data_IF_594143436163
#
_entry.id   IF_594143436163
#
_cell.length_a   1.000
_cell.length_b   1.000
_cell.length_c   1.000
_cell.angle_alpha   90.00
_cell.angle_beta   90.00
_cell.angle_gamma   90.00
#
_symmetry.space_group_name_H-M   'P 1'
#
loop_
_entity.id
_entity.type
_entity.pdbx_description
1 polymer ?
#
# COMPACT_ATOMS: atom_id res chain seq x y z
N UNK A 1 33.88 16.79 27.48
CA UNK A 1 35.33 16.12 27.60
C UNK A 1 34.86 14.62 28.17
N UNK A 2 34.78 13.44 27.07
CA UNK A 2 35.11 12.07 27.62
C UNK A 2 34.43 11.53 26.00
N UNK A 3 35.92 10.99 25.55
CA UNK A 3 36.55 10.01 24.61
C UNK A 3 36.04 9.13 23.81
N UNK A 4 35.73 8.18 22.98
CA UNK A 4 35.54 7.06 22.36
C UNK A 4 36.67 6.32 21.81
N UNK A 5 36.79 4.91 22.52
CA UNK A 5 37.90 4.03 21.49
C UNK A 5 37.05 3.19 20.63
N UNK A 6 37.96 2.74 19.47
CA UNK A 6 37.69 1.90 18.38
C UNK A 6 37.97 0.55 18.62
N UNK A 7 37.30 -0.28 17.50
CA UNK A 7 37.03 -1.59 17.44
C UNK A 7 37.71 -1.69 16.22
N UNK A 8 38.70 -2.59 15.94
CA UNK A 8 39.25 -3.41 14.18
C UNK A 8 38.98 -5.11 15.46
N UNK A 9 39.06 -5.90 13.87
CA UNK A 9 38.69 -7.00 13.81
C UNK A 9 38.79 -7.72 12.51
N UNK A 10 39.90 -8.02 12.05
CA UNK A 10 39.93 -8.37 10.88
C UNK A 10 40.42 -9.56 10.83
N UNK A 11 40.22 -10.75 10.15
CA UNK A 11 40.35 -12.36 9.11
C UNK A 11 39.01 -12.96 8.77
N UNK A 12 38.87 -13.45 7.89
CA UNK A 12 40.73 -14.28 6.90
C UNK A 12 40.11 -15.25 5.86
N UNK A 13 40.21 -15.00 4.91
CA UNK A 13 40.06 -15.62 3.96
C UNK A 13 40.07 -17.58 4.23
N UNK A 14 39.55 -18.35 3.15
CA UNK A 14 40.35 -19.71 3.07
C UNK A 14 39.93 -20.06 1.50
N UNK A 15 40.75 -20.54 0.51
CA UNK A 15 40.62 -21.21 -0.48
C UNK A 15 40.16 -21.90 -0.36
N UNK A 16 39.98 -23.39 -1.32
CA UNK A 16 40.01 -24.40 -1.60
C UNK A 16 39.13 -24.79 -2.46
N UNK A 17 39.11 -26.04 -3.84
CA UNK A 17 39.86 -26.58 -4.56
C UNK A 17 39.15 -26.84 -5.67
N UNK A 18 39.66 -27.71 -6.69
CA UNK A 18 39.32 -28.59 -7.71
C UNK A 18 39.19 -29.51 -7.58
N UNK A 19 38.08 -29.83 -8.42
CA UNK A 19 37.89 -31.34 -8.71
C UNK A 19 37.47 -31.97 -10.14
N UNK A 20 38.16 -31.70 -11.20
CA UNK A 20 37.97 -32.31 -12.22
C UNK A 20 37.83 -34.20 -12.00
N UNK A 21 36.53 -34.48 -13.05
CA UNK A 21 36.40 -35.68 -13.08
C UNK A 21 35.56 -35.95 -14.91
N UNK A 22 36.64 -36.43 -15.07
CA UNK A 22 36.26 -36.76 -16.97
C UNK A 22 36.42 -38.36 -16.90
N UNK A 23 35.17 -38.61 -17.54
CA UNK A 23 35.22 -40.31 -18.07
C UNK A 23 34.09 -40.35 -19.38
N UNK A 24 34.42 -40.89 -19.73
CA UNK A 24 33.90 -41.31 -21.09
C UNK A 24 34.26 -42.53 -21.61
N UNK A 25 33.98 -43.46 -22.93
CA UNK A 25 32.47 -43.73 -22.96
C UNK A 25 31.71 -45.09 -23.17
N UNK A 26 30.50 -45.76 -23.56
CA UNK A 26 30.22 -46.68 -23.55
C UNK A 26 29.32 -46.79 -24.43
N UNK A 27 29.29 -47.69 -25.75
CA UNK A 27 28.72 -47.25 -26.75
C UNK A 27 27.80 -48.81 -26.58
N UNK A 28 26.57 -49.19 -26.62
CA UNK A 28 25.92 -50.63 -27.00
C UNK A 28 24.60 -49.67 -27.53
N UNK A 29 24.01 -50.35 -28.89
CA UNK A 29 22.51 -49.84 -29.18
C UNK A 29 21.62 -50.70 -28.78
N UNK A 30 20.14 -50.60 -28.11
CA UNK A 30 18.93 -51.38 -28.84
C UNK A 30 18.21 -50.35 -29.33
N UNK A 31 17.79 -50.21 -30.97
CA UNK A 31 16.66 -50.00 -31.08
C UNK A 31 15.31 -50.38 -30.87
N UNK A 32 14.76 -49.08 -30.11
CA UNK A 32 13.40 -49.47 -29.75
C UNK A 32 12.06 -48.80 -30.12
N UNK A 33 11.42 -49.01 -31.00
CA UNK A 33 10.21 -48.12 -31.51
C UNK A 33 9.90 -47.81 -30.63
N UNK A 34 9.83 -46.66 -30.43
CA UNK A 34 8.69 -45.52 -29.29
C UNK A 34 7.89 -45.13 -30.37
N UNK A 35 6.61 -45.54 -30.08
CA UNK A 35 5.31 -44.96 -30.69
C UNK A 35 5.45 -43.53 -29.93
N UNK A 36 5.48 -42.51 -30.46
CA UNK A 36 4.81 -40.99 -30.26
C UNK A 36 3.60 -40.83 -30.35
N UNK A 37 3.12 -40.78 -28.60
CA UNK A 37 1.80 -40.28 -28.33
C UNK A 37 1.89 -39.10 -27.85
N UNK A 38 2.05 -38.04 -28.65
CA UNK A 38 1.69 -36.58 -28.35
C UNK A 38 0.72 -36.19 -27.75
N UNK A 39 1.24 -36.03 -26.20
CA UNK A 39 0.73 -35.49 -25.24
C UNK A 39 0.96 -34.10 -25.49
N UNK A 40 -0.43 -33.36 -26.06
CA UNK A 40 -0.66 -31.60 -25.85
C UNK A 40 -0.69 -31.02 -24.73
N UNK A 41 0.76 -30.93 -24.68
CA UNK A 41 0.64 -30.14 -22.93
C UNK A 41 0.23 -28.81 -23.47
N UNK A 42 -1.10 -28.52 -23.37
CA UNK A 42 -2.00 -27.11 -23.63
C UNK A 42 -1.54 -26.06 -21.99
N UNK A 43 -0.32 -25.45 -22.49
CA UNK A 43 0.05 -24.62 -22.03
C UNK A 43 -0.83 -22.94 -21.49
N UNK A 44 -1.51 -23.66 -20.52
CA UNK A 44 -2.75 -22.35 -19.90
C UNK A 44 -2.07 -21.16 -19.46
N UNK A 45 -1.81 -19.92 -20.42
CA UNK A 45 -1.47 -18.63 -19.76
C UNK A 45 -2.05 -18.15 -18.69
N UNK A 46 -2.27 -18.66 -17.55
CA UNK A 46 -2.72 -17.42 -16.92
C UNK A 46 -2.61 -16.25 -16.89
N UNK A 47 -2.44 -15.48 -17.77
CA UNK A 47 -2.28 -14.04 -18.03
C UNK A 47 -3.00 -13.44 -16.40
N UNK A 48 -2.21 -13.52 -15.65
CA UNK A 48 -2.74 -12.67 -14.34
C UNK A 48 -3.02 -10.98 -14.93
N UNK A 49 -3.96 -10.79 -15.05
CA UNK A 49 -4.46 -9.16 -15.22
C UNK A 49 -3.68 -8.75 -14.03
N UNK A 50 -2.29 -8.17 -14.30
CA UNK A 50 -1.66 -6.49 -13.32
C UNK A 50 -2.56 -5.56 -13.60
N UNK A 51 -3.66 -5.26 -13.12
CA UNK A 51 -4.44 -4.00 -13.14
C UNK A 51 -3.51 -3.24 -12.41
N UNK A 52 -3.79 -1.64 -13.55
CA UNK A 52 -2.61 -0.71 -13.50
C UNK A 52 -2.15 -0.34 -11.88
N UNK A 53 -1.49 -0.24 -11.78
CA UNK A 53 -0.76 0.11 -10.43
C UNK A 53 -0.76 1.25 -10.28
N UNK A 54 -1.88 2.27 -9.36
CA UNK A 54 -2.28 3.44 -9.19
C UNK A 54 -3.54 3.54 -9.74
N UNK A 55 -4.32 3.05 -10.55
CA UNK A 55 -5.41 3.55 -11.40
C UNK A 55 -6.81 3.37 -10.49
N UNK A 56 -7.47 4.94 -10.39
CA UNK A 56 -8.50 4.43 -9.01
C UNK A 56 -9.90 5.49 -10.38
N UNK A 57 -10.89 5.06 -10.73
CA UNK A 57 -11.87 5.77 -11.33
C UNK A 57 -12.92 6.32 -10.13
N UNK A 58 -12.67 7.70 -10.65
CA UNK A 58 -13.80 8.45 -10.23
C UNK A 58 -15.18 8.79 -11.27
N UNK A 59 -16.50 8.57 -9.95
CA UNK A 59 -17.77 7.81 -11.12
C UNK A 59 -18.68 9.17 -9.55
N UNK A 60 -19.26 10.16 -10.50
CA UNK A 60 -19.92 11.23 -9.62
C UNK A 60 -19.05 12.04 -8.44
N UNK A 61 -19.22 12.09 -6.97
CA UNK A 61 -18.70 12.87 -6.38
C UNK A 61 -17.78 10.77 -4.99
N UNK A 62 -17.39 10.20 -5.65
CA UNK A 62 -17.05 8.96 -5.55
C UNK A 62 -16.07 8.33 -5.56
N UNK A 63 -14.93 7.13 -4.97
CA UNK A 63 -14.24 6.34 -5.58
C UNK A 63 -15.18 4.90 -5.46
N UNK A 64 -15.59 4.55 -6.71
CA UNK A 64 -16.67 3.18 -6.17
C UNK A 64 -16.11 1.68 -5.49
N UNK A 65 -14.57 2.01 -6.39
CA UNK A 65 -13.83 0.24 -6.49
C UNK A 65 -12.67 0.81 -5.71
N UNK A 66 -12.79 -0.51 -4.47
CA UNK A 66 -11.28 -0.67 -3.63
C UNK A 66 -9.91 0.01 -4.37
N UNK A 67 -9.44 1.04 -3.92
CA UNK A 67 -8.14 0.19 -4.54
C UNK A 67 -6.88 -0.54 -4.28
N UNK A 68 -7.15 -1.45 -3.45
CA UNK A 68 -6.76 -2.79 -3.53
C UNK A 68 -7.49 -4.02 -3.54
N UNK A 69 -8.65 -3.56 -4.47
CA UNK A 69 -9.66 -4.80 -4.72
C UNK A 69 -9.93 -5.57 -3.51
N UNK A 70 -9.96 -5.19 -2.33
CA UNK A 70 -10.52 -5.87 -0.92
C UNK A 70 -10.83 -4.79 0.04
N UNK A 71 -11.65 -5.15 0.62
CA UNK A 71 -11.91 -4.16 2.10
C UNK A 71 -10.63 -3.69 3.35
N UNK A 72 -10.80 -2.85 3.72
CA UNK A 72 -9.99 -2.43 4.69
C UNK A 72 -10.17 -2.82 6.06
N UNK A 73 -9.51 -2.71 6.71
CA UNK A 73 -9.46 -2.91 8.63
C UNK A 73 -9.83 -1.68 9.15
N UNK A 74 -11.03 -1.81 9.85
CA UNK A 74 -11.07 -0.58 10.58
C UNK A 74 -10.18 -0.43 12.13
N UNK A 75 -9.98 -1.54 12.17
CA UNK A 75 -9.16 -1.26 13.65
C UNK A 75 -7.65 -0.68 13.39
N UNK A 76 -7.42 -0.96 11.63
CA UNK A 76 -5.88 -0.42 11.56
C UNK A 76 -6.00 0.63 11.19
N UNK A 77 -7.51 1.45 10.31
CA UNK A 77 -7.96 2.51 10.21
C UNK A 77 -8.16 3.74 11.48
N UNK A 78 -9.00 3.25 12.52
CA UNK A 78 -8.47 3.96 13.68
C UNK A 78 -7.28 4.74 14.35
N UNK A 79 -6.41 3.03 14.29
CA UNK A 79 -4.56 3.17 14.45
C UNK A 79 -4.41 4.69 13.24
N UNK A 80 -4.51 4.72 12.35
CA UNK A 80 -3.70 5.31 11.21
C UNK A 80 -4.93 6.56 11.89
N UNK A 81 -5.93 6.72 11.96
CA UNK A 81 -6.63 8.03 12.53
C UNK A 81 -5.64 9.13 13.54
N UNK A 82 -5.91 8.15 14.70
CA UNK A 82 -5.44 8.55 16.05
C UNK A 82 -4.28 9.31 16.24
N UNK A 83 -3.03 8.22 14.68
CA UNK A 83 -1.66 8.93 14.43
C UNK A 83 -1.04 9.97 14.58
N UNK A 84 -0.94 10.91 15.16
CA UNK A 84 -1.13 12.18 14.60
C UNK A 84 0.60 12.21 14.06
N UNK A 85 1.51 11.74 13.74
CA UNK A 85 2.52 11.97 12.66
C UNK A 85 2.57 10.85 11.64
N UNK A 86 1.14 10.49 11.37
CA UNK A 86 0.78 9.22 10.02
C UNK A 86 -0.48 9.77 9.49
N UNK A 87 -1.80 9.44 9.72
CA UNK A 87 -2.69 10.29 9.58
C UNK A 87 -3.18 11.69 9.50
N UNK A 88 -2.33 12.37 10.54
CA UNK A 88 -2.75 13.67 10.92
C UNK A 88 -3.80 14.37 11.15
N UNK A 89 -5.24 13.37 11.09
CA UNK A 89 -6.73 13.22 10.90
C UNK A 89 -6.74 14.39 12.11
N UNK A 90 -6.40 13.59 13.50
CA UNK A 90 -6.86 14.81 14.90
C UNK A 90 -6.66 15.98 14.92
N UNK A 91 -5.06 16.67 13.47
CA UNK A 91 -4.90 17.94 13.69
C UNK A 91 -5.55 18.77 13.31
N UNK A 92 -6.74 18.46 12.71
CA UNK A 92 -7.77 19.55 11.77
C UNK A 92 -9.65 18.90 12.30
N UNK A 93 -9.59 17.16 12.59
CA UNK A 93 -10.97 17.06 12.64
C UNK A 93 -10.82 16.55 14.47
N UNK A 94 -11.97 16.77 14.97
CA UNK A 94 -12.55 15.94 16.30
C UNK A 94 -13.02 14.49 15.66
N UNK A 95 -13.28 13.28 17.12
CA UNK A 95 -13.74 12.46 16.30
C UNK A 95 -14.36 11.84 18.07
N UNK A 96 -14.85 10.29 17.96
CA UNK A 96 -14.60 9.61 19.25
C UNK A 96 -13.61 9.20 19.79
N UNK A 97 -12.42 9.78 19.87
CA UNK A 97 -10.94 9.68 20.49
C UNK A 97 -10.95 9.76 22.07
N UNK A 98 -11.53 9.23 23.02
CA UNK A 98 -11.61 9.82 24.38
C UNK A 98 -10.19 10.14 25.26
N UNK A 99 -8.89 8.72 24.44
CA UNK A 99 -8.05 8.49 24.51
C UNK A 99 -6.75 9.89 23.90
N UNK A 100 -7.18 10.93 22.90
CA UNK A 100 -6.66 11.84 22.10
C UNK A 100 -7.45 13.21 22.97
N UNK A 101 -6.91 14.09 23.90
CA UNK A 101 -7.46 15.04 24.60
C UNK A 101 -7.14 16.28 23.39
N UNK A 102 -6.21 16.29 22.64
CA UNK A 102 -5.99 17.67 21.86
C UNK A 102 -6.80 17.35 20.49
N UNK A 103 -7.93 17.77 20.13
CA UNK A 103 -8.31 17.19 18.84
C UNK A 103 -8.17 18.55 17.78
N UNK A 104 -7.95 18.72 16.97
CA UNK A 104 -8.90 20.12 15.87
C UNK A 104 -10.19 20.35 15.65
N UNK A 105 -10.57 21.55 16.00
CA UNK A 105 -11.67 21.91 15.45
C UNK A 105 -11.97 22.65 14.03
N UNK A 106 -11.14 22.93 13.32
CA UNK A 106 -10.81 23.46 12.13
C UNK A 106 -11.89 23.00 11.15
N UNK A 107 -11.98 21.41 10.97
CA UNK A 107 -12.80 20.69 10.06
C UNK A 107 -14.19 20.03 11.02
N UNK A 108 -14.81 19.49 10.10
CA UNK A 108 -16.02 19.09 10.45
C UNK A 108 -15.36 17.68 11.59
N UNK A 109 -16.41 17.07 12.31
CA UNK A 109 -16.20 16.20 13.26
C UNK A 109 -16.45 15.28 12.48
N UNK A 110 -15.58 13.73 12.78
CA UNK A 110 -15.62 12.75 12.25
C UNK A 110 -16.53 11.69 12.99
N UNK A 111 -17.04 11.58 13.90
CA UNK A 111 -18.33 11.31 14.58
C UNK A 111 -19.57 11.36 13.22
N UNK A 112 -20.13 10.23 12.47
CA UNK A 112 -21.27 9.92 12.13
C UNK A 112 -20.74 10.15 10.69
N UNK A 113 -19.42 10.27 10.46
CA UNK A 113 -18.78 10.10 8.76
C UNK A 113 -19.61 8.78 8.01
N UNK A 114 -19.74 7.87 9.06
CA UNK A 114 -20.38 6.59 7.91
C UNK A 114 -21.85 6.71 7.95
N UNK A 115 -22.26 7.60 8.37
CA UNK A 115 -23.76 7.78 7.86
C UNK A 115 -23.95 8.93 7.02
N UNK A 116 -22.95 9.53 6.82
CA UNK A 116 -23.54 10.95 5.91
C UNK A 116 -22.60 10.63 4.86
N UNK A 117 -21.49 9.70 4.68
CA UNK A 117 -20.85 9.27 3.50
C UNK A 117 -20.64 8.13 2.83
N UNK A 118 -21.20 7.35 1.90
CA UNK A 118 -21.11 6.18 1.28
C UNK A 118 -19.21 5.71 1.30
N UNK A 119 -19.10 4.33 1.74
CA UNK A 119 -17.18 4.40 1.21
C UNK A 119 -16.78 4.79 0.13
N UNK A 120 -17.17 4.63 -1.14
CA UNK A 120 -16.64 5.37 -2.50
C UNK A 120 -16.45 7.07 -1.97
N UNK A 121 -17.85 7.55 -1.73
CA UNK A 121 -16.83 8.87 -1.26
C UNK A 121 -15.90 9.16 -0.01
N UNK A 122 -16.04 8.63 1.12
CA UNK A 122 -14.91 9.02 1.86
C UNK A 122 -13.66 8.53 1.35
N UNK A 123 -13.64 7.34 0.86
CA UNK A 123 -12.38 7.16 -0.30
C UNK A 123 -11.85 8.19 -1.23
N UNK A 124 -13.40 8.64 -1.82
CA UNK A 124 -12.62 10.46 -2.77
C UNK A 124 -12.03 11.47 -2.31
N UNK A 125 -12.78 11.60 -0.64
CA UNK A 125 -12.33 12.33 0.31
C UNK A 125 -11.30 12.40 0.31
N UNK A 126 -10.42 11.05 1.09
CA UNK A 126 -8.97 10.55 1.35
C UNK A 126 -8.40 10.78 0.08
N UNK A 127 -8.72 10.19 -1.41
CA UNK A 127 -7.67 10.19 -2.08
C UNK A 127 -7.24 11.36 -2.45
N UNK A 128 -8.55 12.72 -2.99
CA UNK A 128 -8.09 13.67 -3.42
C UNK A 128 -9.39 14.28 -2.91
N UNK A 129 -9.29 15.26 -1.98
CA UNK A 129 -10.60 15.72 -1.48
C UNK A 129 -10.76 17.41 -2.44
N UNK A 130 -9.99 17.79 -3.04
CA UNK A 130 -9.78 19.20 -4.10
C UNK A 130 -10.67 18.31 -5.28
N UNK A 131 -11.38 17.26 -5.75
CA UNK A 131 -12.02 17.09 -6.60
C UNK A 131 -13.75 17.57 -6.39
N UNK A 132 -13.87 17.56 -5.63
CA UNK A 132 -14.88 18.17 -4.33
C UNK A 132 -15.21 19.40 -4.43
N UNK A 133 -14.00 19.92 -3.52
CA UNK A 133 -13.82 21.16 -3.27
C UNK A 133 -12.27 21.77 -3.49
N UNK A 134 -12.16 22.06 -4.52
CA UNK A 134 -10.71 23.09 -5.04
C UNK A 134 -9.80 23.79 -4.08
N UNK A 135 -11.10 24.26 -3.27
CA UNK A 135 -10.40 25.28 -2.13
C UNK A 135 -10.17 24.51 -0.90
N UNK A 136 -10.25 23.11 -0.77
CA UNK A 136 -9.92 22.28 0.57
C UNK A 136 -8.59 22.61 1.37
N UNK A 137 -8.48 22.53 2.37
CA UNK A 137 -7.31 22.47 3.35
C UNK A 137 -6.64 21.31 3.30
N UNK A 138 -7.55 20.37 3.47
CA UNK A 138 -7.32 18.82 3.22
C UNK A 138 -6.42 18.54 2.20
N UNK A 139 -5.19 17.88 2.78
CA UNK A 139 -4.73 17.64 1.76
C UNK A 139 -4.93 16.03 1.40
N UNK A 140 -4.35 16.11 -0.33
CA UNK A 140 -4.84 14.56 -0.46
C UNK A 140 -4.02 13.59 -0.05
N UNK A 141 -4.05 12.46 0.49
CA UNK A 141 -3.53 11.46 1.12
C UNK A 141 -2.84 10.57 -0.10
N UNK A 142 -3.41 10.35 -1.12
CA UNK A 142 -3.02 9.48 -1.95
C UNK A 142 -2.41 10.14 -3.39
N UNK A 143 -3.26 11.14 -4.07
CA UNK A 143 -2.87 11.30 -5.24
C UNK A 143 -1.59 12.41 -4.74
N UNK A 144 -1.00 12.34 -5.65
CA UNK A 144 0.29 13.44 -5.98
C UNK A 144 0.27 14.06 -6.76
N UNK A 145 -0.90 14.22 -8.08
CA UNK A 145 -1.27 14.98 -9.15
C UNK A 145 -1.26 16.75 -8.51
N UNK A 146 -0.52 17.26 -9.14
CA UNK A 146 -0.68 18.77 -9.34
C UNK A 146 -0.60 19.75 -7.85
N UNK A 147 0.57 18.51 -6.89
CA UNK A 147 1.07 18.90 -5.93
C UNK A 147 1.98 19.84 -6.50
N UNK A 148 2.15 21.05 -5.79
CA UNK A 148 3.39 21.72 -5.65
C UNK A 148 4.53 22.58 -4.24
N UNK A 149 5.19 22.44 -4.12
CA UNK A 149 6.62 23.24 -2.93
C UNK A 149 6.48 21.75 -2.31
N UNK A 150 6.47 20.57 -2.49
CA UNK A 150 6.32 19.46 -1.67
C UNK A 150 8.04 18.87 -1.64
N UNK A 151 8.50 18.87 -0.39
CA UNK A 151 10.14 18.87 0.22
C UNK A 151 10.71 17.39 -0.90
N UNK A 152 11.67 17.26 -1.17
CA UNK A 152 12.17 16.56 -2.55
C UNK A 152 12.08 15.01 -1.50
N UNK A 153 12.44 14.82 -0.84
CA UNK A 153 11.73 13.78 0.00
C UNK A 153 10.82 12.77 0.20
N UNK A 154 9.78 13.78 -0.13
CA UNK A 154 8.45 13.50 -0.37
C UNK A 154 7.55 13.81 -1.60
N UNK A 155 8.75 14.08 -2.75
CA UNK A 155 7.76 14.14 -3.98
C UNK A 155 7.84 12.85 -4.75
N UNK A 156 6.53 12.57 -5.45
CA UNK A 156 5.77 11.44 -6.02
C UNK A 156 5.57 10.26 -4.90
N UNK A 157 5.36 10.55 -3.62
CA UNK A 157 5.13 9.87 -2.86
C UNK A 157 3.67 10.35 -2.21
N UNK A 158 2.68 9.33 -1.93
CA UNK A 158 1.34 9.90 -1.31
C UNK A 158 1.82 9.58 0.32
N UNK A 159 0.93 10.39 0.97
CA UNK A 159 1.13 10.36 2.46
C UNK A 159 0.36 8.82 2.92
N UNK A 160 -0.26 8.50 2.67
CA UNK A 160 -1.05 7.14 2.99
C UNK A 160 -1.05 5.87 1.60
N UNK A 161 -0.63 4.97 1.84
CA UNK A 161 -0.42 3.89 0.71
C UNK A 161 -1.68 3.46 0.65
N UNK A 162 -2.39 2.92 -0.16
CA UNK A 162 -3.61 2.73 -0.82
C UNK A 162 -4.38 1.52 -0.05
N UNK A 163 -3.53 0.46 1.21
CA UNK A 163 -4.14 -0.40 1.79
C UNK A 163 -4.06 0.64 3.06
N UNK A 164 -3.96 1.88 3.51
CA UNK A 164 -4.14 2.74 4.33
C UNK A 164 -5.21 3.41 4.14
N UNK A 165 -5.13 3.80 2.70
CA UNK A 165 -6.69 4.46 2.45
C UNK A 165 -7.96 3.63 2.86
N UNK A 166 -7.67 1.89 2.48
CA UNK A 166 -9.25 1.49 2.64
C UNK A 166 -9.13 0.89 4.09
N UNK A 167 -8.12 0.94 4.80
CA UNK A 167 -8.37 0.91 6.51
C UNK A 167 -8.99 1.86 6.86
N UNK A 168 -8.21 3.07 6.37
CA UNK A 168 -9.02 4.47 7.24
C UNK A 168 -10.55 4.66 6.68
N UNK A 169 -10.75 4.21 5.25
CA UNK A 169 -12.56 4.04 5.06
C UNK A 169 -13.17 3.32 5.63
N UNK A 170 -12.56 2.16 5.92
CA UNK A 170 -13.55 1.20 6.82
C UNK A 170 -13.63 1.64 8.57
N UNK A 171 -12.87 2.28 9.11
CA UNK A 171 -12.86 2.96 10.09
C UNK A 171 -14.04 3.61 10.11
N UNK A 172 -13.67 5.01 9.01
CA UNK A 172 -14.61 6.22 9.33
C UNK A 172 -16.57 5.64 8.95
N UNK A 173 -16.44 4.32 8.24
CA UNK A 173 -17.78 4.13 7.30
C UNK A 173 -18.46 2.87 8.83
N UNK A 174 -17.65 2.82 9.99
CA UNK A 174 -18.33 2.89 11.17
C UNK A 174 -18.36 3.73 12.22
N UNK A 175 -18.54 4.91 11.81
CA UNK A 175 -18.36 5.92 12.77
C UNK A 175 -20.29 6.13 12.07
N UNK A 176 -21.12 5.64 12.74
CA UNK A 176 -22.25 5.78 12.55
C UNK A 176 -23.01 6.71 13.59
N UNK A 177 -24.25 8.05 13.50
CA UNK A 177 -24.61 8.55 14.84
C UNK A 177 -25.35 7.39 15.22
N UNK A 178 -25.88 7.05 16.10
CA UNK A 178 -26.81 6.34 16.97
C UNK A 178 -28.45 7.27 16.97
#
# INVERSE_FOLDING_TARGET
MRTAPPASGSGASRSGASGSGVFTPGASGFAASARRTSFGVALVVLLGAAGPMGGYAVVGDAIPDSLTGRPGDPARGRAIVAARHLGLCLLCHSGPFPEERFQGTLAPSLAGAGSRWSEGQLRLRLVDGRRLNPDTIMPPYYSTEGLTRVAPAWAGKPVLGAGQIEDVVAFLATLREE
#
